data_IF_020674369288
#
_entry.id   IF_020674369288
#
_cell.length_a   1.000
_cell.length_b   1.000
_cell.length_c   1.000
_cell.angle_alpha   90.00
_cell.angle_beta   90.00
_cell.angle_gamma   90.00
#
_symmetry.space_group_name_H-M   'P 1'
#
loop_
_entity.id
_entity.type
_entity.pdbx_description
1 polymer ?
#
# COMPACT_ATOMS: atom_id res chain seq x y z
N UNK A 1 16.89 -20.04 -6.07
CA UNK A 1 15.70 -20.71 -5.80
C UNK A 1 15.27 -20.75 -4.84
N UNK A 2 15.96 -21.09 -4.22
CA UNK A 2 15.12 -21.84 -1.99
C UNK A 2 15.08 -19.97 -1.54
N UNK A 3 15.83 -19.51 -1.23
CA UNK A 3 15.33 -18.74 -1.17
C UNK A 3 13.94 -17.31 -1.34
N UNK A 4 13.66 -17.57 -2.88
CA UNK A 4 12.25 -16.54 -2.97
C UNK A 4 11.05 -17.59 -2.57
N UNK A 5 11.42 -19.08 -2.47
CA UNK A 5 10.45 -19.93 -1.32
C UNK A 5 10.13 -19.57 0.13
N UNK A 6 11.58 -19.17 0.48
CA UNK A 6 11.25 -18.84 1.92
C UNK A 6 10.56 -17.75 2.34
N UNK A 7 10.94 -16.29 1.31
CA UNK A 7 10.34 -15.18 1.66
C UNK A 7 8.66 -15.38 1.13
N UNK A 8 8.50 -15.85 0.53
CA UNK A 8 7.13 -16.37 -0.11
C UNK A 8 6.26 -17.16 1.29
N UNK A 9 6.92 -18.41 2.02
CA UNK A 9 6.48 -19.01 3.12
C UNK A 9 6.29 -18.10 4.16
N UNK A 10 7.42 -17.10 4.45
CA UNK A 10 7.13 -16.36 5.27
C UNK A 10 6.42 -14.94 5.52
N UNK A 11 5.88 -14.64 4.29
CA UNK A 11 4.86 -13.59 4.12
C UNK A 11 3.70 -14.15 3.91
N UNK A 12 3.42 -15.47 3.77
CA UNK A 12 2.00 -16.34 3.43
C UNK A 12 1.72 -16.24 5.22
N UNK A 13 2.49 -17.09 6.11
CA UNK A 13 2.35 -16.74 7.41
C UNK A 13 2.40 -16.01 8.13
N UNK A 14 3.07 -14.56 7.74
CA UNK A 14 2.99 -13.90 8.57
C UNK A 14 1.40 -12.89 8.17
N UNK A 15 0.90 -12.53 6.49
CA UNK A 15 -0.64 -12.39 6.53
C UNK A 15 -1.71 -13.15 7.24
N UNK A 16 -1.37 -14.66 7.44
CA UNK A 16 -2.13 -15.81 7.94
C UNK A 16 -2.27 -15.06 9.47
N UNK A 17 -1.16 -14.56 10.64
CA UNK A 17 -1.40 -14.41 11.28
C UNK A 17 -1.75 -13.22 11.75
N UNK A 18 -1.70 -11.98 10.93
CA UNK A 18 -1.99 -10.69 10.90
C UNK A 18 -3.30 -10.31 11.11
N UNK A 19 -3.53 -9.69 12.03
CA UNK A 19 -4.93 -8.86 12.81
C UNK A 19 -5.51 -7.95 11.20
N UNK A 20 -6.71 -7.58 11.26
CA UNK A 20 -7.34 -7.23 9.99
C UNK A 20 -6.29 -5.41 9.93
N UNK A 21 -6.87 -4.77 10.68
CA UNK A 21 -5.85 -3.63 11.12
C UNK A 21 -4.48 -3.73 10.09
N UNK A 22 -3.30 -4.63 10.76
CA UNK A 22 -2.38 -5.19 10.67
C UNK A 22 -2.26 -5.33 9.02
N UNK A 23 -2.92 -6.12 8.49
CA UNK A 23 -3.31 -6.59 7.05
C UNK A 23 -3.21 -5.28 5.85
N UNK A 24 -4.24 -4.28 6.37
CA UNK A 24 -4.27 -2.91 5.68
C UNK A 24 -2.87 -2.27 5.69
N UNK A 25 -2.25 -2.36 7.06
CA UNK A 25 -1.08 -1.57 7.34
C UNK A 25 0.12 -2.38 6.22
N UNK A 26 0.25 -3.51 6.12
CA UNK A 26 1.03 -4.45 4.87
C UNK A 26 0.31 -3.89 3.10
N UNK A 27 -0.60 -3.67 3.32
CA UNK A 27 -1.22 -3.14 1.84
C UNK A 27 -0.50 -2.15 1.87
N UNK A 28 -0.38 -1.27 2.45
CA UNK A 28 0.00 -0.05 2.08
C UNK A 28 1.53 0.09 2.02
N UNK A 29 2.26 -0.98 2.78
CA UNK A 29 3.27 -1.21 2.58
C UNK A 29 4.07 -1.73 1.21
N UNK A 30 3.02 -2.44 0.64
CA UNK A 30 3.64 -2.93 -0.20
C UNK A 30 3.27 -1.86 -1.54
N UNK A 31 2.25 -1.39 -1.78
CA UNK A 31 1.84 0.19 -2.92
C UNK A 31 2.87 0.76 -2.27
N UNK A 32 3.61 1.07 -0.83
CA UNK A 32 4.58 1.73 -1.27
C UNK A 32 6.15 1.35 -1.76
N UNK A 33 5.99 0.42 -1.61
CA UNK A 33 7.68 -0.44 -2.08
C UNK A 33 7.33 -0.74 -3.56
N UNK A 34 6.52 -0.75 -4.35
CA UNK A 34 6.20 -1.12 -5.45
C UNK A 34 6.25 0.88 -6.68
N UNK A 35 6.04 1.35 -5.38
CA UNK A 35 6.21 2.70 -6.15
C UNK A 35 7.36 2.89 -5.98
N UNK A 36 7.98 2.94 -5.03
CA UNK A 36 9.47 3.21 -5.06
C UNK A 36 10.37 2.32 -5.88
N UNK A 37 9.97 1.11 -6.00
CA UNK A 37 10.84 0.66 -7.46
C UNK A 37 10.77 1.42 -8.71
N UNK A 38 9.58 2.01 -8.75
CA UNK A 38 9.03 1.92 -10.12
C UNK A 38 9.78 3.39 -10.13
N UNK A 39 9.79 4.25 -9.01
CA UNK A 39 10.80 5.50 -9.03
C UNK A 39 12.07 5.61 -9.11
N UNK A 40 12.61 3.90 -8.54
CA UNK A 40 13.94 4.04 -8.86
C UNK A 40 13.85 3.61 -10.33
N UNK A 41 13.49 2.58 -10.32
CA UNK A 41 13.64 2.16 -11.95
C UNK A 41 13.29 3.10 -13.30
N UNK A 42 12.73 4.39 -13.47
CA UNK A 42 12.70 5.87 -13.81
C UNK A 42 13.94 6.32 -14.11
N UNK A 43 14.43 6.38 -12.95
CA UNK A 43 16.08 7.03 -12.52
C UNK A 43 16.98 6.28 -13.23
N UNK A 44 16.80 4.66 -13.47
CA UNK A 44 17.43 4.23 -13.90
C UNK A 44 17.83 3.76 -15.62
N UNK A 45 18.05 5.42 -16.17
CA UNK A 45 17.96 5.27 -17.82
C UNK A 45 19.00 4.42 -18.50
N UNK A 46 19.87 3.43 -17.88
CA UNK A 46 20.78 2.55 -18.48
C UNK A 46 19.95 1.87 -18.34
N UNK A 47 19.56 1.22 -17.92
CA UNK A 47 19.29 -0.44 -17.73
C UNK A 47 18.29 -0.59 -18.64
N UNK A 48 18.70 -1.92 -18.99
CA UNK A 48 17.59 -2.93 -20.17
C UNK A 48 16.47 -3.08 -20.04
N UNK A 49 15.88 -3.03 -18.86
CA UNK A 49 14.51 -4.02 -18.18
C UNK A 49 13.45 -2.89 -17.34
N UNK A 50 14.70 -0.95 -17.85
CA UNK A 50 13.63 -0.22 -17.16
C UNK A 50 12.26 0.08 -17.45
N UNK A 51 11.70 -0.02 -18.76
CA UNK A 51 10.28 0.47 -19.33
C UNK A 51 10.07 -0.83 -18.54
N UNK A 52 10.01 -2.41 -18.60
CA UNK A 52 9.44 -3.63 -17.88
C UNK A 52 9.20 -3.30 -16.52
N UNK A 53 10.22 -3.36 -15.70
CA UNK A 53 10.52 -2.90 -14.43
C UNK A 53 9.43 -1.98 -14.08
N UNK A 54 9.09 -0.74 -14.52
CA UNK A 54 8.15 0.70 -14.23
C UNK A 54 6.76 0.01 -14.69
N UNK A 55 6.39 -0.68 -15.63
CA UNK A 55 5.00 -1.39 -16.00
C UNK A 55 4.50 -2.78 -14.82
N UNK A 56 5.40 -3.43 -14.10
CA UNK A 56 5.67 -4.34 -13.34
C UNK A 56 4.92 -3.89 -11.86
N UNK A 57 6.17 -2.58 -11.45
CA UNK A 57 5.66 -2.46 -10.27
C UNK A 57 4.70 -1.37 -10.24
N UNK A 58 4.39 -0.81 -11.22
CA UNK A 58 3.23 0.36 -10.89
C UNK A 58 1.80 -0.69 -11.59
N UNK A 59 1.66 -1.66 -12.33
CA UNK A 59 0.74 -2.33 -11.98
C UNK A 59 0.57 -3.35 -10.98
N UNK A 60 1.53 -3.74 -9.95
CA UNK A 60 1.08 -3.84 -8.76
C UNK A 60 0.64 -3.16 -8.12
N UNK A 61 1.37 -1.65 -7.96
CA UNK A 61 0.66 -0.79 -6.70
C UNK A 61 -0.50 -0.57 -6.97
N UNK A 62 -1.19 -0.42 -8.40
CA UNK A 62 -2.71 -0.30 -8.71
C UNK A 62 -3.28 -1.52 -8.17
N UNK A 63 -2.76 -2.64 -8.10
CA UNK A 63 -3.81 -3.72 -8.01
C UNK A 63 -3.64 -4.37 -5.81
N UNK A 64 -2.68 -3.64 -5.56
CA UNK A 64 -3.11 -3.64 -4.04
C UNK A 64 -3.59 -2.55 -3.74
N UNK A 65 -3.62 -0.98 -4.25
CA UNK A 65 -4.62 -0.06 -4.02
C UNK A 65 -5.79 -0.70 -4.18
N UNK A 66 -6.15 -1.07 -5.65
CA UNK A 66 -7.56 -1.76 -5.43
C UNK A 66 -8.00 -3.00 -4.77
N UNK A 67 -7.12 -3.64 -4.00
CA UNK A 67 -7.26 -4.12 -2.88
C UNK A 67 -8.17 -3.67 -1.74
N UNK A 68 -7.11 -2.15 -1.42
CA UNK A 68 -7.53 -1.49 -0.52
C UNK A 68 -8.85 -1.09 -0.33
N UNK A 69 -8.80 -0.29 -1.55
CA UNK A 69 -10.31 -0.15 -2.46
C UNK A 69 -11.73 -1.07 -1.95
N UNK A 70 -11.57 -2.32 -2.58
CA UNK A 70 -12.16 -3.54 -2.39
C UNK A 70 -12.63 -3.53 -0.60
N UNK A 71 -11.36 -3.32 -0.28
CA UNK A 71 -12.19 -3.54 1.17
C UNK A 71 -12.86 -2.44 2.32
N UNK A 72 -12.86 -1.64 1.76
CA UNK A 72 -13.96 -0.60 1.92
C UNK A 72 -15.35 -0.54 2.21
N UNK A 73 -15.97 -1.09 3.46
CA UNK A 73 -16.98 -1.07 4.27
C UNK A 73 -17.99 0.10 3.68
N UNK A 74 -19.02 0.21 2.09
CA UNK A 74 -19.29 1.25 1.53
C UNK A 74 -20.85 1.46 2.00
N UNK A 75 -21.31 0.41 3.18
CA UNK A 75 -22.48 0.37 3.76
C UNK A 75 -22.02 1.20 4.92
N UNK A 76 -21.16 0.52 5.62
CA UNK A 76 -21.18 1.14 7.12
C UNK A 76 -20.29 2.33 7.51
N UNK A 77 -19.76 2.54 6.34
CA UNK A 77 -18.21 3.44 6.19
C UNK A 77 -18.86 5.00 6.32
N UNK A 78 -20.17 4.96 5.64
CA UNK A 78 -20.85 6.07 5.17
C UNK A 78 -19.74 7.57 4.38
N UNK A 79 -19.22 8.60 4.38
CA UNK A 79 -18.40 9.86 4.58
C UNK A 79 -17.82 9.09 3.88
N UNK A 80 -17.08 8.86 4.95
CA UNK A 80 -15.50 7.89 5.02
C UNK A 80 -15.34 7.32 4.00
N UNK A 81 -15.86 6.31 3.44
CA UNK A 81 -16.22 5.18 3.24
C UNK A 81 -15.91 5.78 1.74
N UNK A 82 -17.01 6.45 1.35
CA UNK A 82 -16.98 7.54 0.03
C UNK A 82 -15.85 8.07 -0.46
N UNK A 83 -15.38 8.73 0.68
CA UNK A 83 -14.08 9.37 0.38
C UNK A 83 -12.94 8.67 0.22
N UNK A 84 -12.81 7.69 0.83
CA UNK A 84 -11.74 7.01 0.70
C UNK A 84 -11.68 6.41 -0.92
N UNK A 85 -13.12 5.79 -1.22
CA UNK A 85 -13.29 4.57 -2.38
C UNK A 85 -12.40 6.21 -3.74
N UNK A 86 -13.08 7.29 -3.66
CA UNK A 86 -12.88 8.31 -4.52
C UNK A 86 -11.30 8.71 -4.75
N UNK A 87 -11.04 8.79 -3.44
CA UNK A 87 -8.99 8.57 -3.51
C UNK A 87 -8.28 8.09 -4.12
N UNK A 88 -8.79 6.50 -3.39
CA UNK A 88 -8.34 5.14 -4.24
C UNK A 88 -8.29 5.16 -5.70
N UNK A 89 -9.56 5.70 -6.25
CA UNK A 89 -9.57 5.81 -7.59
C UNK A 89 -8.70 6.27 -8.28
N UNK A 90 -8.64 8.29 -7.66
CA UNK A 90 -7.72 9.15 -7.90
C UNK A 90 -6.25 8.66 -8.18
N UNK A 91 -5.75 7.75 -7.13
CA UNK A 91 -4.17 7.08 -6.87
C UNK A 91 -4.29 6.11 -8.17
N UNK A 92 -4.88 5.67 -8.29
CA UNK A 92 -4.66 4.24 -9.81
C UNK A 92 -5.00 5.19 -10.97
N UNK A 93 -5.61 6.65 -10.76
CA UNK A 93 -5.49 6.96 -12.18
C UNK A 93 -4.48 7.34 -12.67
N UNK A 94 -3.81 7.99 -11.99
CA UNK A 94 -2.58 9.20 -11.59
C UNK A 94 -1.60 7.59 -11.87
N UNK A 95 -1.23 6.91 -11.95
CA UNK A 95 -0.56 5.40 -11.47
C UNK A 95 -0.51 5.33 -12.80
N UNK A 96 -2.06 4.92 -13.23
CA UNK A 96 -2.12 4.50 -15.15
C UNK A 96 -1.62 5.45 -15.76
N UNK A 97 -1.72 6.89 -15.93
CA UNK A 97 -1.07 7.72 -16.47
C UNK A 97 0.40 7.95 -16.78
N UNK A 98 0.86 8.09 -15.55
CA UNK A 98 2.08 7.53 -15.06
C UNK A 98 3.15 6.46 -15.97
N UNK A 99 2.00 5.07 -15.61
CA UNK A 99 2.77 3.69 -16.65
C UNK A 99 2.58 4.25 -18.54
N UNK A 100 1.25 4.81 -18.83
CA UNK A 100 1.26 5.07 -20.54
C UNK A 100 2.22 5.86 -20.63
N UNK A 101 2.64 7.40 -20.01
CA UNK A 101 3.01 8.46 -20.63
C UNK A 101 4.95 8.02 -19.91
N UNK A 102 4.98 7.20 -19.36
CA UNK A 102 6.50 6.92 -18.86
C UNK A 102 7.08 8.24 -18.03
N UNK A 103 6.26 9.07 -17.08
CA UNK A 103 6.10 10.31 -16.47
C UNK A 103 6.26 9.61 -14.95
N UNK A 104 7.26 9.94 -14.30
CA UNK A 104 7.80 9.59 -12.87
C UNK A 104 6.71 10.84 -11.82
N UNK A 105 6.71 11.76 -12.60
CA UNK A 105 6.00 12.58 -11.54
C UNK A 105 4.87 12.69 -10.78
N UNK A 106 3.09 11.64 -11.09
CA UNK A 106 2.22 10.96 -10.68
C UNK A 106 2.93 9.78 -9.60
N UNK A 107 3.86 9.30 -9.90
CA UNK A 107 4.30 8.01 -9.11
C UNK A 107 4.94 9.02 -7.38
N UNK A 108 5.54 9.93 -8.08
CA UNK A 108 5.79 10.86 -6.50
C UNK A 108 4.75 11.27 -5.54
N UNK A 109 3.61 11.88 -6.81
CA UNK A 109 2.72 12.07 -5.94
C UNK A 109 1.63 11.48 -5.02
N UNK A 110 1.32 10.21 -5.74
CA UNK A 110 0.80 8.99 -5.05
C UNK A 110 1.53 8.33 -4.14
N UNK A 111 3.17 8.20 -4.12
CA UNK A 111 3.65 7.58 -3.22
C UNK A 111 3.88 8.63 -1.83
N UNK A 112 3.59 10.21 -2.13
CA UNK A 112 3.22 11.05 -1.03
C UNK A 112 1.84 10.81 -0.10
N UNK A 113 0.66 11.00 -0.78
CA UNK A 113 -0.35 10.80 -0.26
C UNK A 113 -0.94 9.68 0.19
N UNK A 114 -0.12 8.23 -0.34
CA UNK A 114 -0.64 6.86 0.23
C UNK A 114 0.57 6.98 1.57
N UNK A 115 1.59 7.58 1.56
CA UNK A 115 2.13 7.32 3.01
C UNK A 115 2.06 8.65 3.75
N UNK A 116 0.98 9.51 3.58
CA UNK A 116 0.33 10.20 4.33
C UNK A 116 -0.97 9.27 5.09
N UNK A 117 -1.39 8.39 4.34
CA UNK A 117 -2.85 7.49 4.91
C UNK A 117 -2.10 6.39 5.59
N UNK A 118 -0.71 5.76 5.21
CA UNK A 118 -0.46 4.65 6.19
C UNK A 118 0.24 5.16 7.23
N UNK A 119 0.82 6.06 7.56
CA UNK A 119 1.15 6.84 8.47
C UNK A 119 0.32 6.73 9.61
N UNK A 120 -0.86 7.77 9.23
CA UNK A 120 -2.13 7.88 9.75
C UNK A 120 -2.55 6.65 10.36
N UNK A 121 -3.17 5.52 9.33
CA UNK A 121 -3.57 4.38 10.28
C UNK A 121 -2.32 3.23 11.16
N UNK A 122 -1.13 3.87 11.04
CA UNK A 122 -0.25 2.89 11.52
C UNK A 122 -0.09 3.86 12.83
N UNK A 123 -0.75 4.81 13.51
CA UNK A 123 -1.00 5.86 13.97
C UNK A 123 -1.93 5.16 15.00
N UNK A 124 -2.75 5.53 13.90
CA UNK A 124 -4.10 4.61 14.98
C UNK A 124 -4.19 3.24 15.44
N UNK A 125 -3.39 2.23 14.73
CA UNK A 125 -3.34 0.84 15.51
C UNK A 125 -2.24 1.16 16.62
N UNK A 126 -1.14 1.66 16.56
CA UNK A 126 -0.61 1.91 17.79
C UNK A 126 -1.10 2.47 19.07
N UNK A 127 -2.62 3.51 18.96
CA UNK A 127 -3.10 4.11 19.44
C UNK A 127 -4.23 3.01 20.25
N UNK A 128 -4.71 2.23 19.19
CA UNK A 128 -5.70 1.03 19.58
C UNK A 128 -4.91 0.02 20.70
N UNK A 129 -3.55 -0.60 20.15
CA UNK A 129 -3.04 -1.07 21.41
C UNK A 129 -2.58 -0.31 22.36
N UNK A 130 -1.90 0.04 22.25
CA UNK A 130 -1.78 1.24 23.74
C UNK A 130 -3.15 1.46 24.58
N UNK A 131 -4.20 1.15 24.07
CA UNK A 131 -4.96 1.94 24.57
C UNK A 131 -5.45 0.53 25.44
N UNK A 132 -6.05 -0.90 24.52
CA UNK A 132 -6.10 -2.21 24.92
C UNK A 132 -5.12 -2.46 26.07
N UNK A 133 -3.52 -2.03 26.26
CA UNK A 133 -2.60 -2.25 27.01
C UNK A 133 -3.18 -1.61 28.21
N UNK A 134 -3.64 -0.28 27.94
CA UNK A 134 -4.00 0.20 29.65
C UNK A 134 -5.27 0.12 30.24
N UNK A 135 -6.16 -0.45 29.51
CA UNK A 135 -7.44 -1.39 29.89
C UNK A 135 -7.07 -2.79 30.54
N UNK A 136 -6.14 -3.56 30.07
CA UNK A 136 -5.83 -4.58 30.99
C UNK A 136 -4.80 -3.99 32.16
N UNK A 137 -4.11 -3.03 32.05
CA UNK A 137 -3.41 -2.26 33.49
C UNK A 137 -4.30 -1.82 34.35
N UNK A 138 -5.22 -1.72 33.92
CA UNK A 138 -6.37 -0.97 34.63
C UNK A 138 -7.93 -1.90 35.75
N UNK A 139 -7.43 -3.21 35.53
CA UNK A 139 -8.60 -4.21 35.83
C UNK A 139 -7.68 -4.92 36.57
N UNK A 140 -6.00 -5.00 36.52
CA UNK A 140 -5.10 -5.40 37.14
C UNK A 140 -4.90 -4.57 38.58
#
# INVERSE_FOLDING_TARGET
MVAKGYARTYRATSILTASPGQLVLMLYDGALKAMALSREAFAATEEPRRIETINTQLLKAQAILTELQNGLNMEAGGEFARTMHRLYDYHNRRLLEANIRKQVEPVIEVERLVRELRDAWAQMLAQQDGGSVERIRGVA
#
